data_IF_031510631831
#
_entry.id   IF_031510631831
#
_cell.length_a   1.000
_cell.length_b   1.000
_cell.length_c   1.000
_cell.angle_alpha   90.00
_cell.angle_beta   90.00
_cell.angle_gamma   90.00
#
_symmetry.space_group_name_H-M   'P 1'
#
loop_
_entity.id
_entity.type
_entity.pdbx_description
1 polymer ?
#
# COMPACT_ATOMS: atom_id res chain seq x y z
N UNK A 1 -46.70 90.23 -19.29
CA UNK A 1 -45.72 89.53 -19.92
C UNK A 1 -44.90 88.68 -18.61
N UNK A 2 -45.30 87.00 -18.15
CA UNK A 2 -44.51 86.55 -17.51
C UNK A 2 -45.10 84.98 -18.34
N UNK A 3 -43.96 84.54 -18.79
CA UNK A 3 -44.07 83.15 -19.42
C UNK A 3 -44.43 82.11 -18.07
N UNK A 4 -45.23 81.25 -18.72
CA UNK A 4 -45.63 79.77 -17.94
C UNK A 4 -44.10 79.05 -18.33
N UNK A 5 -43.47 78.45 -17.48
CA UNK A 5 -42.13 77.69 -17.66
C UNK A 5 -43.11 76.49 -17.36
N UNK A 6 -43.73 75.79 -18.56
CA UNK A 6 -44.33 74.18 -18.62
C UNK A 6 -42.68 73.47 -18.90
N UNK A 7 -42.04 72.99 -18.48
CA UNK A 7 -40.52 72.42 -18.97
C UNK A 7 -39.64 72.14 -17.47
N UNK A 8 -40.04 71.15 -16.75
CA UNK A 8 -38.70 70.42 -16.08
C UNK A 8 -39.48 69.24 -15.24
N UNK A 9 -40.70 69.06 -14.63
CA UNK A 9 -41.73 68.20 -13.88
C UNK A 9 -41.79 66.62 -14.76
N UNK A 10 -41.59 66.64 -16.19
CA UNK A 10 -41.80 65.73 -16.70
C UNK A 10 -40.85 65.11 -17.02
N UNK A 11 -38.94 65.61 -16.88
CA UNK A 11 -38.28 64.65 -17.27
C UNK A 11 -37.65 64.43 -16.11
N UNK A 12 -37.59 64.92 -15.18
CA UNK A 12 -37.45 64.43 -13.91
C UNK A 12 -38.15 63.08 -13.00
N UNK A 13 -39.07 63.40 -13.70
CA UNK A 13 -40.17 62.19 -13.06
C UNK A 13 -39.79 60.78 -14.18
N UNK A 14 -39.15 61.13 -15.25
CA UNK A 14 -39.06 60.02 -16.08
C UNK A 14 -37.34 59.51 -16.09
N UNK A 15 -36.63 60.75 -15.59
CA UNK A 15 -35.35 60.02 -15.53
C UNK A 15 -35.42 59.09 -13.98
N UNK A 16 -35.93 59.61 -13.22
CA UNK A 16 -36.12 58.85 -11.71
C UNK A 16 -36.57 57.29 -11.81
N UNK A 17 -37.84 57.41 -13.07
CA UNK A 17 -37.93 56.21 -13.46
C UNK A 17 -37.57 55.29 -14.04
N UNK A 18 -36.54 55.84 -14.63
CA UNK A 18 -35.69 55.15 -16.12
C UNK A 18 -34.38 54.69 -14.45
N UNK A 19 -33.77 55.39 -13.52
CA UNK A 19 -32.87 55.36 -12.16
C UNK A 19 -33.53 53.88 -11.58
N UNK A 20 -34.81 53.89 -11.22
CA UNK A 20 -35.35 53.00 -10.24
C UNK A 20 -35.57 51.41 -11.23
N UNK A 21 -36.10 51.90 -12.24
CA UNK A 21 -36.07 50.43 -13.41
C UNK A 21 -34.75 49.79 -13.34
N UNK A 22 -33.56 50.44 -13.46
CA UNK A 22 -32.24 50.35 -13.62
C UNK A 22 -31.44 49.52 -12.58
N UNK A 23 -31.66 49.93 -11.70
CA UNK A 23 -31.25 49.57 -10.18
C UNK A 23 -31.88 47.97 -9.89
N UNK A 24 -33.40 48.19 -10.25
CA UNK A 24 -34.08 46.97 -10.15
C UNK A 24 -33.79 45.57 -10.93
N UNK A 25 -33.04 46.33 -11.91
CA UNK A 25 -32.63 45.25 -13.09
C UNK A 25 -31.24 44.97 -12.94
N UNK A 26 -29.80 45.69 -11.92
CA UNK A 26 -28.93 45.20 -11.75
C UNK A 26 -29.06 44.30 -10.08
N UNK A 27 -30.06 44.74 -9.78
CA UNK A 27 -30.69 43.81 -8.13
C UNK A 27 -31.28 42.33 -8.04
N UNK A 28 -32.00 42.50 -9.91
CA UNK A 28 -32.42 41.10 -10.39
C UNK A 28 -31.39 40.25 -10.52
N UNK A 29 -30.18 40.72 -12.20
CA UNK A 29 -29.11 40.26 -12.13
C UNK A 29 -28.13 39.61 -11.02
N UNK A 30 -27.90 40.46 -10.13
CA UNK A 30 -27.03 40.26 -8.99
C UNK A 30 -27.95 39.14 -8.00
N UNK A 31 -29.12 38.96 -8.17
CA UNK A 31 -29.53 38.06 -7.34
C UNK A 31 -29.45 36.07 -7.90
N UNK A 32 -29.71 36.72 -9.68
CA UNK A 32 -29.39 35.39 -10.28
C UNK A 32 -28.37 34.83 -10.16
N UNK A 33 -27.20 35.89 -9.97
CA UNK A 33 -25.97 35.21 -10.01
C UNK A 33 -25.39 34.64 -8.13
N UNK A 34 -26.07 35.23 -8.12
CA UNK A 34 -25.95 34.22 -6.25
C UNK A 34 -26.54 33.50 -6.33
N UNK A 35 -27.47 33.14 -6.89
CA UNK A 35 -28.79 31.67 -6.89
C UNK A 35 -27.43 30.39 -7.76
N UNK A 36 -26.78 31.21 -8.83
CA UNK A 36 -26.03 29.90 -9.53
C UNK A 36 -25.02 29.70 -8.80
N UNK A 37 -24.27 30.64 -8.24
CA UNK A 37 -23.15 30.37 -7.31
C UNK A 37 -23.38 29.97 -5.93
N UNK A 38 -24.48 29.93 -5.40
CA UNK A 38 -24.99 28.78 -4.40
C UNK A 38 -25.21 27.50 -4.54
N UNK A 39 -25.76 27.21 -6.47
CA UNK A 39 -26.07 25.77 -6.97
C UNK A 39 -24.55 25.15 -7.03
N UNK A 40 -23.87 26.06 -7.61
CA UNK A 40 -22.15 25.32 -8.01
C UNK A 40 -21.62 25.19 -6.59
N UNK A 41 -21.56 26.22 -5.58
CA UNK A 41 -21.30 25.66 -4.42
C UNK A 41 -21.56 24.29 -3.60
N UNK A 42 -23.14 24.48 -3.78
CA UNK A 42 -23.51 23.18 -3.21
C UNK A 42 -23.26 21.88 -4.10
N UNK A 43 -23.26 22.20 -5.29
CA UNK A 43 -22.94 21.16 -6.16
C UNK A 43 -21.11 20.32 -5.70
N UNK A 44 -20.40 21.34 -5.80
CA UNK A 44 -19.13 21.61 -5.36
C UNK A 44 -18.61 20.56 -3.66
N UNK A 45 -19.93 20.86 -2.68
CA UNK A 45 -20.18 20.46 -0.98
C UNK A 45 -20.29 19.05 -1.56
N UNK A 46 -21.30 18.49 -2.30
CA UNK A 46 -21.60 17.60 -2.41
C UNK A 46 -20.67 16.86 -2.64
N UNK A 47 -19.50 17.16 -3.93
CA UNK A 47 -18.40 16.04 -4.60
C UNK A 47 -17.56 16.02 -3.68
N UNK A 48 -17.45 17.04 -2.94
CA UNK A 48 -16.52 16.91 -1.68
C UNK A 48 -16.63 15.83 -0.62
N UNK A 49 -17.73 15.50 -0.31
CA UNK A 49 -17.91 14.53 0.89
C UNK A 49 -18.42 13.36 0.23
N UNK A 50 -18.72 13.23 -1.14
CA UNK A 50 -18.27 12.03 -1.48
C UNK A 50 -17.06 11.42 -2.03
N UNK A 51 -15.82 12.46 -1.77
CA UNK A 51 -14.47 12.16 -1.93
C UNK A 51 -14.05 12.35 -0.75
N UNK A 52 -14.83 12.85 0.53
CA UNK A 52 -14.13 12.61 1.72
C UNK A 52 -14.61 11.11 2.48
N UNK A 53 -15.78 10.48 1.51
CA UNK A 53 -16.56 8.94 2.47
C UNK A 53 -15.34 7.77 1.49
N UNK A 54 -14.69 8.54 0.03
CA UNK A 54 -14.11 7.77 -0.55
C UNK A 54 -12.73 7.64 0.68
N UNK A 55 -12.32 8.59 0.44
CA UNK A 55 -10.74 8.65 1.48
C UNK A 55 -11.14 7.84 2.70
N UNK A 56 -11.66 8.12 3.53
CA UNK A 56 -12.16 7.01 4.19
C UNK A 56 -12.48 5.88 4.07
N UNK A 57 -13.09 5.48 3.58
CA UNK A 57 -13.11 3.85 2.99
C UNK A 57 -12.01 3.24 2.45
N UNK A 58 -10.95 4.03 1.67
CA UNK A 58 -9.37 3.45 1.43
C UNK A 58 -9.00 3.96 2.57
N UNK A 59 -8.28 4.63 3.63
CA UNK A 59 -8.40 4.84 4.95
C UNK A 59 -8.33 3.76 5.89
N UNK A 60 -9.61 3.34 5.95
CA UNK A 60 -9.93 2.45 6.88
C UNK A 60 -9.51 0.48 5.94
N UNK A 61 -9.24 0.51 4.93
CA UNK A 61 -8.69 -0.53 4.31
C UNK A 61 -7.14 -0.40 4.10
N UNK A 62 -6.46 0.44 4.43
CA UNK A 62 -5.23 0.83 4.25
C UNK A 62 -4.72 0.35 6.26
N UNK A 63 -5.89 0.59 6.83
CA UNK A 63 -5.59 0.59 8.26
C UNK A 63 -5.77 -1.09 8.59
N UNK A 64 -6.52 -1.45 7.87
CA UNK A 64 -7.22 -3.11 8.01
C UNK A 64 -5.65 -3.77 7.71
N UNK A 65 -5.01 -3.54 6.89
CA UNK A 65 -4.07 -3.68 6.03
C UNK A 65 -2.69 -3.34 6.82
N UNK A 66 -2.42 -2.55 7.68
CA UNK A 66 -1.52 -2.45 8.57
C UNK A 66 -1.38 -2.63 9.92
N UNK A 67 -2.42 -3.78 10.27
CA UNK A 67 -1.80 -4.24 12.00
C UNK A 67 -0.80 -5.56 11.58
N UNK A 68 -0.84 -5.92 11.02
CA UNK A 68 0.04 -7.55 10.69
C UNK A 68 1.48 -7.15 9.61
N UNK A 69 2.27 -6.93 10.73
CA UNK A 69 3.73 -6.54 9.94
C UNK A 69 3.90 -8.19 10.02
N UNK A 70 4.81 -8.65 9.32
CA UNK A 70 5.03 -9.72 8.74
C UNK A 70 6.81 -10.20 8.37
N UNK A 71 7.30 -10.75 9.44
CA UNK A 71 9.08 -11.01 9.45
C UNK A 71 9.01 -12.13 8.18
N UNK A 72 9.91 -12.22 7.46
CA UNK A 72 10.23 -13.00 6.74
C UNK A 72 11.65 -13.67 6.98
N UNK A 73 11.66 -14.99 7.53
CA UNK A 73 12.76 -15.50 8.38
C UNK A 73 13.33 -16.23 7.05
N UNK A 74 14.84 -16.65 6.55
CA UNK A 74 15.44 -16.64 6.22
C UNK A 74 16.99 -17.96 6.65
N UNK A 75 16.29 -18.55 6.97
CA UNK A 75 17.82 -19.40 7.37
C UNK A 75 18.69 -20.14 6.37
N UNK A 76 20.01 -19.58 6.17
CA UNK A 76 21.11 -19.85 6.10
C UNK A 76 22.34 -20.27 6.36
N UNK A 77 22.55 -21.87 5.76
CA UNK A 77 23.66 -22.33 6.20
C UNK A 77 24.73 -22.72 4.91
N UNK A 78 24.41 -22.71 3.52
CA UNK A 78 25.36 -22.92 2.35
C UNK A 78 24.36 -22.39 1.45
N UNK A 79 25.35 -22.64 -0.12
CA UNK A 79 24.32 -22.28 -1.44
C UNK A 79 24.64 -20.59 -1.84
N UNK A 80 25.61 -20.46 -1.99
CA UNK A 80 25.50 -19.30 -2.52
C UNK A 80 24.75 -18.44 -3.22
N UNK A 81 24.98 -19.13 -4.60
CA UNK A 81 24.56 -18.80 -5.27
C UNK A 81 22.30 -18.77 -5.23
N UNK A 82 21.79 -20.01 -4.82
CA UNK A 82 20.95 -20.18 -4.54
C UNK A 82 20.24 -19.11 -3.32
N UNK A 83 21.25 -18.82 -2.38
CA UNK A 83 20.86 -17.50 -1.52
C UNK A 83 21.02 -16.57 -2.23
N UNK A 84 21.90 -16.10 -3.00
CA UNK A 84 21.56 -14.65 -3.47
C UNK A 84 20.30 -14.64 -4.56
N UNK A 85 19.89 -15.42 -4.77
CA UNK A 85 18.59 -15.52 -5.63
C UNK A 85 17.21 -15.78 -5.16
N UNK A 86 17.34 -16.45 -3.68
CA UNK A 86 16.13 -16.03 -2.98
C UNK A 86 16.13 -14.70 -2.71
N UNK A 87 17.48 -14.18 -1.92
CA UNK A 87 17.57 -12.78 -1.30
C UNK A 87 17.13 -11.65 -2.12
N UNK A 88 17.59 -12.00 -3.60
CA UNK A 88 17.26 -10.86 -4.75
C UNK A 88 15.84 -11.11 -5.22
N UNK A 89 15.25 -12.26 -5.14
CA UNK A 89 14.03 -12.55 -5.77
C UNK A 89 12.79 -11.85 -4.54
N UNK A 90 12.98 -12.01 -3.21
CA UNK A 90 12.45 -11.53 -2.27
C UNK A 90 12.05 -9.85 -1.84
N UNK A 91 13.64 -9.47 -1.97
CA UNK A 91 13.62 -8.24 -2.12
C UNK A 91 13.07 -7.35 -3.59
N UNK A 92 13.00 -7.78 -4.20
CA UNK A 92 12.92 -7.04 -5.32
C UNK A 92 11.46 -6.56 -5.52
N UNK A 93 10.07 -7.51 -4.54
CA UNK A 93 8.82 -7.04 -4.47
C UNK A 93 8.29 -7.60 -3.24
N UNK A 94 9.23 -7.35 -2.23
CA UNK A 94 8.85 -7.29 -0.72
C UNK A 94 8.11 -6.44 -0.27
N UNK A 95 6.85 -6.60 -0.02
CA UNK A 95 5.66 -5.00 0.63
C UNK A 95 6.41 -4.67 1.63
N UNK A 96 5.97 -3.15 1.74
CA UNK A 96 6.60 -2.14 3.02
C UNK A 96 5.63 -2.52 4.65
N UNK A 97 5.14 -3.67 4.46
CA UNK A 97 4.46 -4.25 5.42
C UNK A 97 5.26 -5.41 6.12
N UNK A 98 6.29 -5.70 5.30
CA UNK A 98 7.09 -6.98 5.67
C UNK A 98 8.71 -7.15 6.11
N UNK A 99 9.29 -7.24 6.91
CA UNK A 99 10.84 -7.13 7.07
C UNK A 99 11.09 -8.54 6.44
N UNK A 100 12.08 -8.79 6.04
CA UNK A 100 13.05 -9.91 5.66
C UNK A 100 14.29 -9.76 6.47
N UNK A 101 14.54 -11.46 7.19
CA UNK A 101 15.32 -11.34 8.25
C UNK A 101 16.20 -12.95 7.91
N UNK A 102 17.79 -12.63 7.53
CA UNK A 102 18.33 -13.70 6.59
C UNK A 102 19.49 -13.73 8.41
N UNK A 103 19.59 -14.62 8.23
CA UNK A 103 20.19 -15.97 9.67
C UNK A 103 21.02 -16.95 8.86
N UNK A 104 22.62 -16.39 8.98
CA UNK A 104 23.39 -16.68 8.87
C UNK A 104 23.71 -17.77 9.93
N UNK A 105 23.26 -19.31 9.61
CA UNK A 105 23.75 -20.81 10.26
C UNK A 105 25.18 -20.73 10.48
N UNK A 106 26.38 -20.33 10.90
CA UNK A 106 27.44 -20.59 10.58
C UNK A 106 27.74 -21.59 9.42
N UNK A 107 27.22 -20.81 8.35
CA UNK A 107 27.78 -21.31 7.07
C UNK A 107 29.36 -21.75 6.85
N UNK A 108 29.94 -22.99 6.16
CA UNK A 108 31.40 -23.39 6.05
C UNK A 108 31.56 -22.60 4.81
N UNK A 109 30.77 -21.67 3.99
CA UNK A 109 31.30 -21.25 2.83
C UNK A 109 31.61 -19.70 3.14
N UNK A 110 32.93 -19.65 3.33
CA UNK A 110 33.22 -17.96 3.64
C UNK A 110 32.77 -17.10 2.67
N UNK A 111 32.74 -17.05 1.30
CA UNK A 111 32.19 -16.52 -0.03
C UNK A 111 30.74 -16.02 0.57
N UNK A 112 30.13 -17.05 0.86
CA UNK A 112 28.76 -16.76 1.08
C UNK A 112 28.28 -15.66 2.46
N UNK A 113 28.95 -16.61 3.49
CA UNK A 113 29.34 -15.28 4.70
C UNK A 113 29.52 -13.97 4.44
N UNK A 114 30.70 -13.53 3.61
CA UNK A 114 31.09 -12.57 3.03
C UNK A 114 30.13 -11.83 2.24
N UNK A 115 29.48 -12.29 1.49
CA UNK A 115 28.22 -11.68 0.28
C UNK A 115 27.38 -11.50 1.29
N UNK A 116 26.59 -12.05 2.70
CA UNK A 116 25.88 -11.78 2.98
C UNK A 116 26.19 -10.03 4.15
N UNK A 117 27.39 -10.23 4.57
CA UNK A 117 27.45 -9.11 5.54
C UNK A 117 27.87 -7.41 4.60
N UNK A 118 28.48 -8.00 3.31
CA UNK A 118 28.57 -7.27 2.31
C UNK A 118 26.93 -6.21 1.82
N UNK A 119 26.47 -7.39 1.45
CA UNK A 119 25.42 -7.13 1.08
C UNK A 119 24.18 -6.44 1.76
N UNK A 120 23.89 -6.84 3.21
CA UNK A 120 23.24 -6.59 4.36
C UNK A 120 23.56 -5.19 4.61
N UNK A 121 24.93 -4.39 4.35
CA UNK A 121 25.20 -3.02 4.27
C UNK A 121 24.43 -2.02 3.74
N UNK A 122 23.87 -1.96 2.58
CA UNK A 122 23.28 -1.65 1.56
C UNK A 122 21.40 -1.48 1.98
N UNK A 123 21.22 -2.34 3.04
CA UNK A 123 20.06 -2.59 3.41
C UNK A 123 18.93 -3.03 2.88
N UNK A 124 17.58 -3.35 3.38
CA UNK A 124 16.57 -4.15 2.70
C UNK A 124 16.57 -5.73 3.51
N UNK A 125 17.54 -5.71 4.32
CA UNK A 125 16.92 -7.15 5.09
C UNK A 125 18.01 -7.05 6.80
N UNK A 126 17.35 -7.82 7.79
CA UNK A 126 18.51 -7.78 8.74
C UNK A 126 19.26 -8.79 8.82
N UNK A 127 20.03 -9.00 9.02
CA UNK A 127 21.38 -10.04 9.05
C UNK A 127 21.74 -10.15 10.50
N UNK A 128 21.39 -11.75 11.03
CA UNK A 128 21.77 -12.50 12.05
C UNK A 128 22.86 -13.60 11.45
N UNK A 129 23.80 -13.69 12.58
CA UNK A 129 24.72 -14.88 12.14
C UNK A 129 24.86 -15.63 13.72
N UNK A 130 24.81 -16.93 13.72
CA UNK A 130 24.94 -17.85 14.70
C UNK A 130 26.82 -18.29 14.81
N UNK A 131 26.97 -18.36 15.59
CA UNK A 131 28.77 -18.67 16.15
C UNK A 131 29.09 -20.08 15.71
N UNK A 132 28.19 -20.74 15.62
CA UNK A 132 28.07 -22.11 15.40
C UNK A 132 26.72 -22.67 14.51
N UNK A 133 25.98 -23.89 13.85
CA UNK A 133 25.43 -24.29 12.93
C UNK A 133 24.41 -25.10 14.42
N UNK A 134 23.45 -24.15 14.39
CA UNK A 134 22.38 -24.64 15.13
C UNK A 134 21.21 -25.05 14.86
N UNK A 135 20.88 -25.62 13.49
CA UNK A 135 20.28 -26.31 12.69
C UNK A 135 18.87 -25.25 12.03
N UNK A 136 18.06 -25.64 11.74
CA UNK A 136 17.17 -25.01 11.15
C UNK A 136 16.09 -24.56 12.06
N UNK A 137 15.71 -25.18 13.08
CA UNK A 137 14.93 -25.02 13.88
C UNK A 137 15.15 -24.00 15.11
N UNK A 138 16.29 -24.39 15.56
CA UNK A 138 17.24 -23.30 16.55
C UNK A 138 17.65 -21.77 15.90
N UNK A 139 17.72 -21.91 14.76
CA UNK A 139 18.19 -20.74 13.72
C UNK A 139 16.73 -20.16 13.90
N UNK A 140 15.76 -20.45 13.38
CA UNK A 140 14.25 -20.11 12.94
C UNK A 140 13.41 -19.10 14.22
N UNK A 141 13.86 -20.38 15.37
CA UNK A 141 13.77 -20.01 16.56
C UNK A 141 14.42 -18.69 17.36
N UNK A 142 15.43 -18.42 16.66
CA UNK A 142 16.00 -17.15 17.29
C UNK A 142 15.60 -16.04 16.33
N UNK A 143 15.25 -16.26 15.06
CA UNK A 143 14.86 -15.05 14.03
C UNK A 143 13.23 -14.74 14.81
N UNK A 144 12.09 -15.89 15.26
CA UNK A 144 10.97 -15.80 15.54
C UNK A 144 10.88 -14.39 17.12
N UNK A 145 12.17 -14.78 18.23
CA UNK A 145 12.11 -13.48 18.70
C UNK A 145 12.68 -11.99 18.74
N UNK A 146 12.83 -11.85 17.43
CA UNK A 146 13.05 -10.40 17.68
C UNK A 146 11.92 -9.63 17.94
N UNK A 147 10.58 -10.50 16.97
CA UNK A 147 9.51 -9.92 17.37
C UNK A 147 8.30 -10.06 17.37
N UNK A 148 7.96 -10.69 18.79
CA UNK A 148 7.01 -11.56 19.43
C UNK A 148 5.82 -11.06 18.84
N UNK A 149 5.25 -10.14 18.78
CA UNK A 149 3.98 -9.83 18.29
C UNK A 149 3.54 -9.79 16.44
N UNK A 150 4.46 -9.98 15.44
CA UNK A 150 4.28 -10.28 14.62
C UNK A 150 4.25 -11.20 13.84
N UNK A 151 3.63 -11.88 12.98
CA UNK A 151 3.14 -12.85 11.80
C UNK A 151 4.92 -13.27 10.73
N UNK A 152 5.04 -14.44 11.02
CA UNK A 152 6.12 -15.32 10.77
C UNK A 152 6.06 -15.95 9.27
N UNK A 153 6.47 -15.75 8.52
CA UNK A 153 7.08 -16.48 7.03
C UNK A 153 8.37 -17.31 7.40
N UNK A 154 8.28 -18.55 7.50
CA UNK A 154 9.56 -19.47 6.90
C UNK A 154 9.89 -19.41 5.57
N UNK A 155 11.06 -18.69 5.22
CA UNK A 155 11.26 -19.05 3.59
C UNK A 155 12.67 -19.57 3.55
N UNK A 156 12.65 -20.57 2.67
CA UNK A 156 14.38 -21.40 2.90
C UNK A 156 15.03 -20.40 1.52
N UNK A 157 16.33 -21.08 1.98
CA UNK A 157 17.25 -20.02 1.30
C UNK A 157 17.33 -20.57 -0.34
N UNK A 158 16.60 -21.58 -0.47
CA UNK A 158 17.07 -22.28 -1.94
C UNK A 158 15.64 -21.44 -2.49
N UNK A 159 14.46 -20.86 -2.24
CA UNK A 159 13.09 -20.64 -2.76
C UNK A 159 13.37 -19.15 -3.61
N UNK A 160 13.33 -19.16 -4.71
CA UNK A 160 12.84 -17.69 -5.81
C UNK A 160 11.96 -17.85 -5.75
N UNK A 161 11.10 -16.52 -5.14
CA UNK A 161 9.69 -16.06 -4.95
C UNK A 161 9.02 -15.52 -6.01
N UNK A 162 7.87 -15.41 -6.51
CA UNK A 162 6.92 -15.06 -7.69
C UNK A 162 6.24 -13.77 -7.56
N UNK A 163 6.48 -12.71 -7.95
CA UNK A 163 5.70 -11.36 -7.99
C UNK A 163 4.60 -10.56 -6.64
N UNK A 164 3.82 -11.06 -6.75
CA UNK A 164 2.91 -10.71 -5.28
C UNK A 164 2.74 -11.76 -4.57
N UNK A 165 3.57 -12.86 -4.41
CA UNK A 165 3.37 -14.01 -3.55
C UNK A 165 3.23 -13.98 -2.29
N UNK A 166 3.99 -12.69 -1.17
CA UNK A 166 3.56 -12.13 0.00
C UNK A 166 2.04 -11.50 0.17
N UNK A 167 1.32 -10.95 -0.32
CA UNK A 167 0.33 -10.79 -1.12
C UNK A 167 -0.95 -11.53 -0.76
N UNK A 168 -0.72 -12.63 -1.68
CA UNK A 168 -1.65 -14.17 -1.64
C UNK A 168 -1.42 -15.17 -0.50
N UNK A 169 -0.32 -14.89 0.07
CA UNK A 169 0.00 -15.54 1.36
C UNK A 169 -1.02 -14.81 2.02
N UNK A 170 -0.69 -13.58 2.75
CA UNK A 170 -2.10 -12.52 3.18
C UNK A 170 -2.94 -12.50 3.34
N UNK A 171 -3.32 -12.62 1.83
CA UNK A 171 -5.14 -12.39 1.73
C UNK A 171 -5.45 -14.12 2.14
N UNK A 172 -4.99 -15.30 1.52
CA UNK A 172 -4.95 -16.37 2.39
C UNK A 172 -5.29 -16.41 4.13
N UNK A 173 -4.45 -16.04 4.57
CA UNK A 173 -4.10 -16.54 5.99
C UNK A 173 -5.03 -15.28 7.02
N UNK A 174 -5.66 -14.34 6.31
CA UNK A 174 -6.68 -13.77 6.63
C UNK A 174 -7.96 -13.51 6.64
N UNK A 175 -8.24 -14.38 5.14
CA UNK A 175 -9.24 -14.68 4.62
C UNK A 175 -10.30 -15.24 5.74
N UNK A 176 -10.07 -15.96 6.91
CA UNK A 176 -11.17 -16.02 8.15
C UNK A 176 -10.44 -16.34 9.71
N UNK A 177 -11.09 -15.63 10.52
CA UNK A 177 -10.60 -15.46 11.66
C UNK A 177 -9.97 -16.65 12.82
N UNK A 178 -10.02 -17.97 11.87
CA UNK A 178 -9.42 -19.08 12.53
C UNK A 178 -8.52 -19.76 11.44
N UNK A 179 -7.35 -19.16 10.92
CA UNK A 179 -6.48 -19.57 9.94
C UNK A 179 -5.28 -19.55 11.18
N UNK A 180 -4.54 -20.93 11.16
CA UNK A 180 -3.65 -20.71 12.24
C UNK A 180 -2.04 -20.52 11.30
N UNK A 181 -2.40 -21.36 10.39
CA UNK A 181 -1.23 -21.68 9.43
C UNK A 181 -1.84 -21.50 7.99
N UNK A 182 -0.69 -21.00 6.79
CA UNK A 182 -0.75 -21.68 5.74
C UNK A 182 0.38 -22.02 4.93
N UNK A 183 0.51 -23.08 3.76
CA UNK A 183 1.73 -23.46 3.11
C UNK A 183 1.86 -23.21 2.11
N UNK A 184 2.29 -22.34 0.84
CA UNK A 184 1.81 -22.24 -0.52
C UNK A 184 2.40 -23.51 -1.42
N UNK A 185 1.63 -23.79 -2.67
CA UNK A 185 2.36 -24.75 -3.17
C UNK A 185 3.77 -24.34 -3.94
N UNK A 186 4.58 -25.47 -4.18
CA UNK A 186 5.46 -24.59 -5.12
C UNK A 186 6.04 -25.75 -5.85
N UNK A 187 6.99 -25.79 -7.07
CA UNK A 187 7.15 -26.62 -7.93
C UNK A 187 8.48 -27.84 -7.51
N UNK A 188 9.00 -27.21 -6.38
CA UNK A 188 10.12 -28.51 -5.31
C UNK A 188 9.68 -28.01 -4.20
N UNK A 189 8.72 -28.74 -3.10
CA UNK A 189 8.20 -28.57 -1.82
C UNK A 189 7.56 -29.68 -1.52
N UNK A 190 8.65 -31.02 -1.67
CA UNK A 190 7.89 -32.27 -0.98
C UNK A 190 6.61 -32.83 -1.95
N UNK A 191 5.71 -32.30 -0.36
CA UNK A 191 4.38 -32.87 0.25
C UNK A 191 3.72 -31.16 -0.82
N UNK A 192 4.07 -30.52 -0.62
CA UNK A 192 3.95 -28.93 -1.73
C UNK A 192 4.14 -29.20 -2.76
N UNK A 193 4.63 -29.71 -3.79
CA UNK A 193 4.89 -30.17 -4.95
C UNK A 193 3.64 -30.23 -5.72
N UNK A 194 3.56 -29.26 -6.56
CA UNK A 194 2.82 -29.41 -7.76
C UNK A 194 3.01 -28.90 -9.00
N UNK A 195 2.12 -29.59 -10.29
CA UNK A 195 1.02 -30.34 -10.03
C UNK A 195 1.51 -31.43 -9.32
N UNK A 196 3.01 -32.44 -9.78
CA UNK A 196 3.13 -33.77 -8.95
C UNK A 196 3.61 -33.50 -7.70
N UNK A 197 2.80 -34.34 -6.75
CA UNK A 197 3.35 -34.13 -5.12
C UNK A 197 4.69 -35.12 -5.20
N UNK A 198 5.57 -35.07 -4.32
CA UNK A 198 6.82 -35.43 -4.23
C UNK A 198 7.78 -35.68 -5.35
N UNK A 199 7.97 -35.04 -6.16
CA UNK A 199 8.37 -34.52 -7.01
C UNK A 199 8.99 -32.63 -7.76
N UNK A 200 9.92 -33.31 -8.37
CA UNK A 200 10.50 -31.95 -8.57
C UNK A 200 9.55 -31.60 -10.02
N UNK A 201 9.25 -30.27 -10.46
CA UNK A 201 7.96 -30.11 -11.00
C UNK A 201 8.59 -28.94 -11.84
N UNK A 202 8.58 -29.26 -13.53
CA UNK A 202 8.74 -27.59 -14.42
C UNK A 202 8.23 -27.01 -14.34
N UNK A 203 8.40 -25.53 -14.64
CA UNK A 203 7.98 -24.29 -14.26
C UNK A 203 6.92 -24.23 -15.82
N UNK A 204 5.77 -24.15 -15.44
CA UNK A 204 4.87 -24.13 -16.61
C UNK A 204 5.80 -22.39 -17.24
N UNK A 205 6.12 -23.46 -18.88
CA UNK A 205 6.44 -22.43 -19.55
C UNK A 205 5.50 -21.61 -20.39
N UNK A 206 5.08 -20.05 -20.12
CA UNK A 206 4.21 -19.44 -21.05
C UNK A 206 3.80 -19.88 -22.09
#
# INVERSE_FOLDING_TARGET
MRNFGMGDEASSIIENGISERSSEKESSVMREKVQQLSADLAGKNNYISELEEKINMLEKVLEGNSEHIVDVIVPVYAGLQETQECIESALSTLPHWADLVVINDASPEPELTQWLRERSKTGGFTLLENKENLGFVATVNRGMKLNPERDILLLNSDVEVANDWLERIREAAYSRPRVGSITPFSNNATICSFPRFCEDNELFME
#
